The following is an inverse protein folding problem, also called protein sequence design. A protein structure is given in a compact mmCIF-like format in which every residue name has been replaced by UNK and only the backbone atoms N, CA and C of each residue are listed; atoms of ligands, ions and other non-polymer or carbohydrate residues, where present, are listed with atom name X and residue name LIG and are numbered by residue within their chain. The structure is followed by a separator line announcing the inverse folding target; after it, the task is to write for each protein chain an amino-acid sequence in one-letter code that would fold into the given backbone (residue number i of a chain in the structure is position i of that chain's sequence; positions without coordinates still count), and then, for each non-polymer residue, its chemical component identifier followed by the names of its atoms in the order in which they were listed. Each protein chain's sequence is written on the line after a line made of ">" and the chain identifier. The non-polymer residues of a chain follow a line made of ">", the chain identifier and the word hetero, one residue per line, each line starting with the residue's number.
data_IF_171121536183
#
_entry.id   IF_171121536183
#
_cell.length_a   1.000
_cell.length_b   1.000
_cell.length_c   1.000
_cell.angle_alpha   90.00
_cell.angle_beta   90.00
_cell.angle_gamma   90.00
#
_symmetry.space_group_name_H-M   'P 1'
#
loop_
_entity.id
_entity.type
_entity.pdbx_description
1 polymer ?
#
# COMPACT_ATOMS: atom_id res chain seq x y z
N UNK A 1 -72.14 45.50 10.27
CA UNK A 1 -71.11 44.99 9.57
C UNK A 1 -69.65 44.94 9.98
N UNK A 2 -69.33 45.82 10.26
CA UNK A 2 -67.72 45.93 10.58
C UNK A 2 -67.67 45.71 11.97
N UNK A 3 -68.18 45.27 13.07
CA UNK A 3 -67.90 44.42 14.27
C UNK A 3 -67.98 43.24 13.96
N UNK A 4 -68.50 42.75 13.47
CA UNK A 4 -68.24 41.19 13.15
C UNK A 4 -67.22 41.03 12.72
N UNK A 5 -66.66 41.67 11.41
CA UNK A 5 -65.05 41.17 11.07
C UNK A 5 -64.12 41.53 12.24
N UNK A 6 -64.39 42.28 13.03
CA UNK A 6 -63.11 42.64 14.17
C UNK A 6 -62.99 41.24 14.85
N UNK A 7 -64.13 40.99 15.39
CA UNK A 7 -63.99 39.31 16.72
C UNK A 7 -63.66 38.30 15.59
N UNK A 8 -63.51 38.02 13.93
CA UNK A 8 -63.03 37.26 13.05
C UNK A 8 -61.69 37.11 13.17
N UNK A 9 -61.40 38.18 12.61
CA UNK A 9 -59.44 38.53 13.18
C UNK A 9 -59.03 38.27 14.27
N UNK A 10 -59.78 38.72 15.37
CA UNK A 10 -58.89 38.33 16.52
C UNK A 10 -59.26 36.67 16.99
N UNK A 11 -60.32 36.13 16.66
CA UNK A 11 -60.39 34.78 16.58
C UNK A 11 -59.55 33.77 16.24
N UNK A 12 -58.94 34.25 14.99
CA UNK A 12 -57.95 33.72 13.44
C UNK A 12 -56.56 33.87 14.00
N UNK A 13 -56.37 35.24 14.76
CA UNK A 13 -54.69 35.49 15.48
C UNK A 13 -54.53 34.97 17.09
N UNK A 14 -55.31 34.47 17.82
CA UNK A 14 -55.74 33.24 19.25
C UNK A 14 -55.38 32.22 18.34
N UNK A 15 -55.94 31.62 17.37
CA UNK A 15 -55.41 30.22 17.00
C UNK A 15 -54.02 29.97 16.82
N UNK A 16 -52.92 31.17 15.58
CA UNK A 16 -51.99 31.17 14.97
C UNK A 16 -50.86 31.35 16.36
N UNK A 17 -51.39 31.64 17.62
CA UNK A 17 -50.35 31.50 18.66
C UNK A 17 -50.43 30.26 19.77
N UNK A 18 -51.35 29.39 19.69
CA UNK A 18 -50.91 27.57 19.83
C UNK A 18 -49.88 26.84 19.24
N UNK A 19 -49.52 27.34 18.18
CA UNK A 19 -48.72 26.57 17.71
C UNK A 19 -47.06 26.21 18.55
N UNK A 20 -47.11 27.14 19.71
CA UNK A 20 -46.10 26.81 20.43
C UNK A 20 -45.76 26.24 21.55
N UNK A 21 -47.01 25.08 21.27
CA UNK A 21 -47.32 24.32 23.03
C UNK A 21 -47.37 22.84 22.99
N UNK A 22 -47.20 22.07 21.24
CA UNK A 22 -46.79 21.42 21.37
C UNK A 22 -45.56 20.66 21.42
N UNK A 23 -44.70 20.53 22.92
CA UNK A 23 -43.89 19.57 23.21
C UNK A 23 -44.13 18.68 22.75
N UNK A 24 -42.77 18.43 21.64
CA UNK A 24 -42.07 17.41 21.06
C UNK A 24 -42.05 16.60 22.53
N UNK A 25 -42.51 15.86 22.54
CA UNK A 25 -42.51 14.30 23.28
C UNK A 25 -41.09 14.16 22.82
N UNK A 26 -39.95 14.38 23.57
CA UNK A 26 -38.45 13.78 23.32
C UNK A 26 -38.53 12.25 23.01
N UNK A 27 -38.71 11.97 21.62
CA UNK A 27 -38.45 10.72 21.14
C UNK A 27 -37.53 9.84 22.07
N UNK A 28 -36.65 10.53 22.40
CA UNK A 28 -35.27 10.26 23.13
C UNK A 28 -35.45 10.72 24.40
N UNK A 29 -34.94 9.62 25.38
CA UNK A 29 -35.29 9.69 26.79
C UNK A 29 -33.75 10.67 27.46
N UNK A 30 -32.51 11.39 26.28
CA UNK A 30 -31.57 11.71 26.56
C UNK A 30 -31.71 12.63 25.87
N UNK A 31 -31.28 14.15 25.91
CA UNK A 31 -30.69 15.33 25.20
C UNK A 31 -29.84 14.74 24.42
N UNK A 32 -29.72 15.21 23.14
CA UNK A 32 -28.80 15.46 21.62
C UNK A 32 -27.51 15.60 22.26
N UNK A 33 -27.56 16.74 23.24
CA UNK A 33 -25.90 16.89 23.71
C UNK A 33 -25.40 15.29 24.81
N UNK A 34 -26.26 15.26 25.90
CA UNK A 34 -25.95 13.87 26.36
C UNK A 34 -26.02 12.91 25.46
N UNK A 35 -26.17 12.51 24.63
CA UNK A 35 -26.37 11.78 23.52
C UNK A 35 -24.87 11.40 23.03
N UNK A 36 -24.41 12.60 22.52
CA UNK A 36 -23.20 12.92 21.94
C UNK A 36 -22.05 12.60 22.86
N UNK A 37 -22.45 13.28 24.35
CA UNK A 37 -21.13 13.16 25.32
C UNK A 37 -21.15 11.44 25.42
N UNK A 38 -22.19 10.71 25.77
CA UNK A 38 -21.83 9.48 25.95
C UNK A 38 -21.32 8.60 24.87
N UNK A 39 -21.46 9.14 23.95
CA UNK A 39 -20.92 8.76 22.19
C UNK A 39 -19.43 8.63 22.92
N UNK A 40 -19.11 10.10 22.64
CA UNK A 40 -17.53 10.34 22.63
C UNK A 40 -17.18 9.64 23.62
N UNK A 41 -17.54 9.12 25.30
CA UNK A 41 -16.78 8.34 26.24
C UNK A 41 -16.74 6.95 26.15
N UNK A 42 -17.93 6.18 25.41
CA UNK A 42 -17.77 5.48 24.86
C UNK A 42 -16.70 4.77 24.14
N UNK A 43 -16.85 5.81 22.76
CA UNK A 43 -15.52 5.61 22.11
C UNK A 43 -13.97 5.83 22.29
N UNK A 44 -14.01 6.55 23.31
CA UNK A 44 -13.07 6.76 24.40
C UNK A 44 -12.40 5.78 25.07
N UNK A 45 -13.44 4.98 25.72
CA UNK A 45 -13.67 3.99 26.44
C UNK A 45 -12.90 2.80 26.08
N UNK A 46 -13.70 2.46 24.65
CA UNK A 46 -13.45 1.26 23.64
C UNK A 46 -12.10 1.80 22.67
N UNK A 47 -11.22 2.54 22.54
CA UNK A 47 -10.09 2.75 22.35
C UNK A 47 -8.68 2.76 23.53
N UNK A 48 -9.26 3.02 24.12
CA UNK A 48 -7.92 2.93 25.43
C UNK A 48 -8.67 1.58 25.89
N UNK A 49 -9.52 0.85 25.98
CA UNK A 49 -9.47 -0.36 26.41
C UNK A 49 -8.90 -1.77 25.73
N UNK A 50 -8.37 -1.14 24.58
CA UNK A 50 -7.42 -2.35 23.73
C UNK A 50 -6.15 -1.70 24.62
N UNK A 51 -5.64 -2.90 25.22
CA UNK A 51 -4.30 -3.23 26.29
C UNK A 51 -2.79 -3.36 25.10
N UNK A 52 -3.40 -4.24 24.19
CA UNK A 52 -1.99 -4.13 23.09
C UNK A 52 -2.75 -3.26 22.01
N UNK A 53 -3.40 -2.46 21.97
CA UNK A 53 -4.04 -1.45 21.10
C UNK A 53 -4.46 -1.93 19.73
N UNK A 54 -4.59 -1.58 18.59
CA UNK A 54 -5.26 -1.74 17.22
C UNK A 54 -4.30 -1.86 16.12
N UNK A 55 -5.01 -2.81 14.94
CA UNK A 55 -4.05 -2.57 13.74
C UNK A 55 -5.07 -1.93 12.99
N UNK A 56 -4.83 -1.05 12.19
CA UNK A 56 -5.42 0.00 11.04
C UNK A 56 -4.70 -0.12 9.09
N UNK A 57 -5.53 -0.90 8.98
CA UNK A 57 -4.87 -0.77 7.36
C UNK A 57 -5.11 0.25 6.64
N UNK A 58 -4.20 1.14 6.91
CA UNK A 58 -4.64 2.44 6.47
C UNK A 58 -3.92 2.50 4.76
N UNK A 59 -5.08 3.26 4.13
CA UNK A 59 -5.01 3.77 2.58
C UNK A 59 -5.25 4.58 2.32
N UNK A 60 -3.88 5.51 2.02
CA UNK A 60 -3.78 6.77 0.99
C UNK A 60 -4.72 6.57 -0.13
N UNK A 61 -4.50 7.67 -0.78
CA UNK A 61 -5.04 7.68 -2.41
C UNK A 61 -6.88 7.60 -2.93
N UNK A 62 -7.21 8.32 -1.62
CA UNK A 62 -8.73 8.41 -1.37
C UNK A 62 -9.41 7.60 -1.83
N UNK A 63 -10.63 7.64 -2.48
CA UNK A 63 -11.67 6.71 -2.97
C UNK A 63 -11.38 5.58 -3.94
N UNK A 64 -10.18 5.85 -4.37
CA UNK A 64 -9.24 5.51 -5.68
C UNK A 64 -8.40 3.63 -5.12
N UNK A 65 -7.79 4.39 -3.72
CA UNK A 65 -6.69 3.56 -3.08
C UNK A 65 -5.60 3.16 -3.92
N UNK A 66 -5.31 4.19 -4.72
CA UNK A 66 -4.50 3.47 -5.78
C UNK A 66 -2.69 3.94 -5.24
N UNK A 67 -2.33 4.08 -3.94
CA UNK A 67 -0.90 4.17 -3.38
C UNK A 67 -1.00 3.34 -2.92
N UNK A 68 -1.97 1.88 -1.96
CA UNK A 68 -2.20 0.59 -1.63
C UNK A 68 -2.09 0.84 0.02
N UNK A 69 -2.01 -0.12 0.59
CA UNK A 69 -2.47 -0.09 2.11
C UNK A 69 -0.78 0.54 2.65
N UNK A 70 -1.08 0.55 3.64
CA UNK A 70 0.06 1.05 5.21
C UNK A 70 -0.15 0.01 6.28
N UNK A 71 0.23 -0.44 6.91
CA UNK A 71 -0.24 -0.89 8.28
C UNK A 71 0.20 -0.28 9.58
N UNK A 72 -0.98 0.13 10.35
CA UNK A 72 0.09 1.35 11.53
C UNK A 72 -1.18 0.27 13.04
N UNK A 73 -0.15 0.11 13.42
CA UNK A 73 -0.51 -0.32 15.06
C UNK A 73 -0.48 0.81 15.84
N UNK A 74 -1.75 1.42 16.31
CA UNK A 74 -2.20 2.17 17.42
C UNK A 74 -2.30 1.62 18.61
N UNK A 75 -1.75 2.62 19.84
CA UNK A 75 -2.37 2.55 21.45
C UNK A 75 -2.49 3.51 21.75
N UNK A 76 -3.80 3.85 22.34
CA UNK A 76 -4.52 4.96 23.12
C UNK A 76 -4.46 4.64 24.31
N UNK A 77 -3.70 6.15 25.35
CA UNK A 77 -3.23 6.30 26.31
C UNK A 77 -3.74 7.43 26.63
N UNK A 78 -5.06 7.48 27.59
CA UNK A 78 -5.66 8.77 27.98
C UNK A 78 -5.51 9.47 26.79
N UNK A 79 -5.24 10.93 26.43
CA UNK A 79 -5.12 11.47 25.27
C UNK A 79 -4.34 11.35 24.43
N UNK A 80 -2.88 10.36 24.48
CA UNK A 80 -2.09 9.91 23.40
C UNK A 80 -2.22 8.82 23.03
N UNK A 81 -1.79 9.12 21.64
CA UNK A 81 -1.72 7.40 20.83
C UNK A 81 -0.50 7.63 20.05
N UNK A 82 0.39 6.20 20.24
CA UNK A 82 1.61 5.56 19.95
C UNK A 82 1.21 4.91 18.52
N UNK A 83 1.90 4.96 17.64
CA UNK A 83 1.63 4.72 16.10
C UNK A 83 3.11 4.26 16.25
N UNK A 84 3.34 2.65 15.28
CA UNK A 84 4.22 1.99 14.62
C UNK A 84 3.95 1.75 12.89
N UNK A 85 4.56 2.02 12.25
CA UNK A 85 4.21 1.55 10.76
C UNK A 85 5.10 0.46 10.30
N UNK A 86 4.57 -0.23 9.16
CA UNK A 86 5.42 -1.17 8.71
C UNK A 86 5.99 -0.50 7.53
N UNK A 87 5.73 1.13 7.26
CA UNK A 87 6.15 1.66 5.80
C UNK A 87 7.49 2.72 6.72
N UNK A 88 8.51 3.11 5.93
CA UNK A 88 9.27 4.22 6.55
C UNK A 88 8.44 5.67 5.82
N UNK A 89 8.41 6.83 6.57
CA UNK A 89 7.94 7.67 5.73
C UNK A 89 9.15 8.78 6.08
N UNK A 90 9.56 9.67 4.72
CA UNK A 90 10.17 10.22 3.94
C UNK A 90 11.31 9.37 3.55
N UNK A 91 12.40 10.31 3.17
CA UNK A 91 13.48 9.54 2.84
C UNK A 91 14.61 9.24 3.83
N UNK A 92 15.66 8.60 3.47
CA UNK A 92 16.43 8.08 4.35
C UNK A 92 17.30 9.20 5.09
N UNK A 93 17.77 10.34 3.70
CA UNK A 93 18.37 11.60 3.59
C UNK A 93 17.39 12.38 4.48
N UNK A 94 16.42 12.54 4.75
CA UNK A 94 15.42 13.50 5.94
C UNK A 94 15.54 13.27 7.14
N UNK A 95 16.36 14.59 7.98
CA UNK A 95 16.58 14.32 9.79
C UNK A 95 14.97 13.62 9.98
N UNK A 96 13.90 14.30 9.68
CA UNK A 96 12.33 13.60 10.00
C UNK A 96 12.14 12.65 9.74
N UNK A 97 12.84 11.75 9.19
CA UNK A 97 12.75 10.21 8.56
C UNK A 97 12.36 9.46 9.79
N UNK A 98 11.02 8.85 9.87
CA UNK A 98 10.96 7.58 10.72
C UNK A 98 10.64 6.35 9.86
N UNK A 99 11.48 5.22 10.41
CA UNK A 99 11.74 4.18 9.77
C UNK A 99 10.59 2.99 10.13
N UNK A 100 10.55 1.82 9.28
CA UNK A 100 9.52 1.13 9.85
C UNK A 100 9.93 0.16 10.71
N UNK A 101 8.96 0.58 11.60
CA UNK A 101 9.21 -0.65 13.15
C UNK A 101 9.38 0.77 13.74
N UNK A 102 9.48 1.59 13.95
CA UNK A 102 9.70 3.16 14.95
C UNK A 102 8.64 3.68 15.22
N UNK A 103 8.34 3.80 16.82
CA UNK A 103 7.52 4.47 17.19
C UNK A 103 7.38 6.18 17.64
N UNK A 104 6.11 6.78 17.34
CA UNK A 104 5.76 7.65 17.19
C UNK A 104 4.82 8.22 17.85
N UNK A 105 4.63 9.02 19.37
CA UNK A 105 3.67 9.29 20.32
C UNK A 105 3.21 11.37 20.00
N UNK A 106 1.61 11.21 19.74
CA UNK A 106 1.37 12.02 19.53
C UNK A 106 -0.31 12.20 20.52
N UNK A 107 -1.04 13.61 20.12
CA UNK A 107 -2.39 13.70 20.84
C UNK A 107 -3.31 13.15 19.65
N UNK A 108 -4.27 12.32 20.33
CA UNK A 108 -5.69 11.90 19.35
C UNK A 108 -6.52 12.91 20.02
N UNK A 109 -7.99 13.43 19.53
CA UNK A 109 -9.31 13.44 20.16
C UNK A 109 -10.36 12.74 19.60
N UNK A 110 -11.18 12.84 20.19
CA UNK A 110 -12.64 12.56 19.25
C UNK A 110 -13.09 13.73 19.55
N UNK A 111 -14.27 14.01 18.41
CA UNK A 111 -14.67 15.07 18.17
C UNK A 111 -16.03 15.33 17.96
N UNK A 112 -17.13 15.74 18.19
CA UNK A 112 -18.46 15.34 17.65
C UNK A 112 -18.33 16.91 16.79
N UNK A 113 -18.97 16.08 15.46
CA UNK A 113 -18.98 16.77 14.25
C UNK A 113 -20.81 15.79 13.82
N UNK A 114 -21.00 15.94 12.96
CA UNK A 114 -21.90 15.17 12.15
C UNK A 114 -22.56 13.63 12.94
N UNK A 115 -21.21 13.10 13.21
CA UNK A 115 -20.63 12.01 13.67
C UNK A 115 -19.56 11.91 14.60
N UNK A 116 -19.14 10.95 15.32
CA UNK A 116 -17.75 10.91 15.80
C UNK A 116 -16.87 11.11 15.59
N UNK A 117 -16.03 11.77 15.34
CA UNK A 117 -15.00 12.16 14.54
C UNK A 117 -13.81 11.27 14.90
N UNK A 118 -12.72 10.76 15.02
CA UNK A 118 -11.36 10.63 15.66
C UNK A 118 -10.23 11.19 14.89
N UNK A 119 -9.63 12.14 15.61
CA UNK A 119 -8.72 13.08 14.95
C UNK A 119 -7.62 12.83 15.62
N UNK A 120 -6.32 12.72 14.65
CA UNK A 120 -5.01 12.92 15.47
C UNK A 120 -4.60 14.12 15.24
N UNK A 121 -4.96 15.08 16.27
CA UNK A 121 -5.04 16.20 16.79
C UNK A 121 -3.26 17.24 16.63
N UNK A 122 -2.36 16.28 16.75
CA UNK A 122 -1.16 16.58 16.59
C UNK A 122 -0.22 16.33 15.78
N UNK A 123 0.67 16.74 15.30
CA UNK A 123 1.00 16.25 14.41
C UNK A 123 1.97 14.84 14.71
N UNK A 124 1.81 13.98 13.77
CA UNK A 124 2.38 12.33 13.87
C UNK A 124 2.81 11.96 12.37
N UNK A 125 4.22 12.24 12.33
CA UNK A 125 4.88 12.01 10.98
C UNK A 125 4.29 10.67 10.16
N UNK A 126 3.81 9.56 10.81
CA UNK A 126 3.49 8.23 10.24
C UNK A 126 1.86 7.96 9.65
N UNK A 127 1.37 9.49 10.30
CA UNK A 127 -0.09 9.50 9.67
C UNK A 127 -0.20 10.80 8.91
N UNK A 128 0.39 12.11 9.10
CA UNK A 128 0.17 13.34 8.24
C UNK A 128 0.87 12.84 7.13
N UNK A 129 2.53 12.44 7.22
CA UNK A 129 2.87 12.66 5.87
C UNK A 129 2.29 12.26 4.57
N UNK A 130 1.12 11.25 4.73
CA UNK A 130 0.39 10.84 3.51
C UNK A 130 -0.59 12.17 3.14
N UNK A 131 -1.12 13.10 4.01
CA UNK A 131 -1.63 14.17 3.47
C UNK A 131 -1.20 15.62 3.32
N UNK A 132 0.89 15.67 3.13
CA UNK A 132 1.30 16.60 3.05
C UNK A 132 1.21 16.96 1.42
N UNK A 133 1.23 17.55 1.63
CA UNK A 133 1.37 18.32 -0.02
C UNK A 133 3.50 18.10 -0.78
N UNK A 134 2.91 17.48 -1.82
CA UNK A 134 4.31 16.93 -2.29
C UNK A 134 5.37 17.74 -3.14
N UNK A 135 4.26 19.26 -3.53
CA UNK A 135 5.08 20.39 -3.76
C UNK A 135 3.52 21.35 -4.32
N UNK A 136 4.12 22.71 -4.70
CA UNK A 136 3.47 23.69 -5.00
C UNK A 136 1.95 23.21 -5.87
N UNK A 137 2.24 22.11 -7.07
CA UNK A 137 1.33 21.98 -8.11
C UNK A 137 0.47 20.81 -7.32
N UNK A 138 0.78 20.03 -6.44
CA UNK A 138 0.33 19.01 -5.81
C UNK A 138 0.22 18.92 -4.52
N UNK A 139 -0.97 19.75 -3.70
CA UNK A 139 -1.72 20.14 -2.96
C UNK A 139 -1.62 19.18 -1.94
N UNK A 140 -2.40 17.84 -2.46
CA UNK A 140 -3.67 16.80 -1.64
C UNK A 140 -2.50 15.79 -1.09
N UNK A 141 -0.54 15.87 -1.39
CA UNK A 141 0.09 14.60 -1.52
C UNK A 141 -0.22 13.21 -2.02
N UNK A 142 -0.45 12.54 -0.66
CA UNK A 142 -0.85 11.49 -0.84
C UNK A 142 -2.37 10.81 -0.98
N UNK A 143 -3.06 11.66 -0.79
CA UNK A 143 -4.51 12.00 -0.26
C UNK A 143 -4.85 11.27 0.93
N UNK A 144 -4.34 11.27 1.76
CA UNK A 144 -3.96 10.30 2.96
C UNK A 144 -5.02 11.28 4.24
N UNK A 145 -6.46 10.61 5.28
CA UNK A 145 -6.31 11.62 5.96
C UNK A 145 -6.07 11.41 7.37
N UNK A 146 -6.11 12.21 8.01
CA UNK A 146 -5.73 12.03 9.54
C UNK A 146 -6.92 12.59 10.87
N UNK A 147 -8.23 12.86 9.62
CA UNK A 147 -9.62 12.76 10.67
C UNK A 147 -10.53 11.31 10.26
N UNK A 148 -10.65 10.65 11.17
CA UNK A 148 -11.75 9.61 10.61
C UNK A 148 -13.43 10.06 11.11
N UNK A 149 -14.22 9.38 10.79
CA UNK A 149 -15.36 9.45 10.59
C UNK A 149 -15.67 8.14 11.63
N UNK A 150 -16.08 7.79 12.49
CA UNK A 150 -16.39 6.45 12.89
C UNK A 150 -18.04 5.95 12.67
N UNK A 151 -17.99 4.99 11.69
CA UNK A 151 -18.87 4.23 11.30
C UNK A 151 -19.75 3.14 11.76
N UNK A 152 -19.27 2.32 12.18
CA UNK A 152 -19.72 1.29 13.16
C UNK A 152 -18.56 1.08 14.41
N UNK A 153 -18.82 0.48 14.98
CA UNK A 153 -17.63 0.09 15.75
C UNK A 153 -18.32 -1.14 17.08
N UNK A 154 -16.88 -2.40 17.59
CA UNK A 154 -17.50 -3.30 18.19
C UNK A 154 -16.45 -3.25 18.75
N UNK A 155 -16.46 -4.15 20.05
CA UNK A 155 -14.96 -4.69 20.72
C UNK A 155 -13.93 -4.33 20.28
N UNK A 156 -14.03 -5.43 18.81
CA UNK A 156 -12.77 -5.82 18.22
C UNK A 156 -12.80 -5.33 16.87
N UNK A 157 -13.63 -4.38 16.36
CA UNK A 157 -13.34 -4.07 14.91
C UNK A 157 -14.12 -2.60 15.13
N UNK A 158 -13.56 -1.52 14.62
CA UNK A 158 -14.01 -0.05 14.32
C UNK A 158 -13.70 0.36 12.60
N UNK A 159 -14.86 0.71 12.36
CA UNK A 159 -15.27 1.15 10.80
C UNK A 159 -14.72 2.48 10.54
N UNK A 160 -13.39 2.85 10.01
CA UNK A 160 -13.22 4.67 9.82
C UNK A 160 -13.36 4.86 8.50
N UNK A 161 -14.18 6.39 8.58
CA UNK A 161 -13.89 6.54 6.62
C UNK A 161 -13.43 7.90 7.08
N UNK A 162 -12.64 8.44 6.36
CA UNK A 162 -12.33 9.37 5.93
C UNK A 162 -12.57 10.38 6.10
N UNK A 163 -12.44 11.69 6.33
CA UNK A 163 -13.49 12.41 6.85
C UNK A 163 -13.43 13.58 5.25
N UNK A 164 -11.88 13.93 4.62
CA UNK A 164 -11.72 14.61 3.10
C UNK A 164 -11.59 13.65 1.33
N UNK A 165 -10.79 12.60 2.14
CA UNK A 165 -10.89 11.70 1.13
C UNK A 165 -11.49 10.54 0.36
N UNK A 166 -12.36 9.74 1.64
CA UNK A 166 -13.46 9.09 1.85
C UNK A 166 -13.40 7.60 1.95
N UNK A 167 -12.04 7.40 1.91
CA UNK A 167 -11.95 5.98 2.22
C UNK A 167 -12.24 5.20 3.38
N UNK A 168 -12.88 3.93 3.12
CA UNK A 168 -12.99 3.57 4.35
C UNK A 168 -11.99 2.31 4.79
N UNK A 169 -11.45 2.09 6.08
CA UNK A 169 -10.93 1.40 6.76
C UNK A 169 -11.50 0.14 7.65
N UNK A 170 -10.86 -0.34 8.36
CA UNK A 170 -11.15 -1.60 9.17
C UNK A 170 -10.16 -1.19 10.53
N UNK A 171 -10.30 -1.29 12.03
CA UNK A 171 -9.24 -0.59 12.60
C UNK A 171 -9.62 -1.66 13.62
N UNK A 172 -8.60 -2.99 13.63
CA UNK A 172 -9.02 -4.30 14.39
C UNK A 172 -8.00 -4.53 15.55
N UNK A 173 -8.50 -4.61 16.82
CA UNK A 173 -7.92 -4.83 18.15
C UNK A 173 -7.22 -6.34 18.03
N UNK A 174 -5.66 -5.88 18.41
CA UNK A 174 -4.21 -6.55 18.39
C UNK A 174 -4.85 -7.51 19.85
N UNK A 175 -4.16 -8.64 19.19
CA UNK A 175 -4.41 -9.55 20.32
C UNK A 175 -3.35 -9.35 21.86
N UNK A 176 -3.92 -9.35 22.81
CA UNK A 176 -2.88 -9.19 24.27
C UNK A 176 -1.64 -9.10 23.90
N UNK A 177 -1.72 -10.63 23.94
CA UNK A 177 -0.28 -11.14 23.56
C UNK A 177 1.16 -11.29 22.41
N UNK A 178 0.30 -10.50 21.84
CA UNK A 178 0.87 -9.84 20.11
C UNK A 178 1.87 -9.15 20.06
N UNK A 179 3.27 -8.99 19.51
CA UNK A 179 4.38 -8.46 19.48
C UNK A 179 4.68 -7.65 18.50
N UNK A 180 4.47 -5.85 18.75
CA UNK A 180 4.13 -5.13 17.69
C UNK A 180 5.52 -4.97 16.70
N UNK A 181 6.76 -5.52 17.05
CA UNK A 181 7.72 -5.29 16.59
C UNK A 181 8.07 -6.58 15.42
N UNK A 182 7.49 -7.76 16.19
CA UNK A 182 7.47 -9.00 15.15
C UNK A 182 6.19 -9.08 14.13
N UNK A 183 5.14 -8.30 14.03
CA UNK A 183 4.45 -8.25 13.32
C UNK A 183 4.85 -7.54 12.07
N UNK A 184 5.64 -6.43 12.47
CA UNK A 184 5.66 -5.14 11.66
C UNK A 184 7.47 -5.71 10.41
N UNK A 185 7.78 -6.59 11.38
CA UNK A 185 9.56 -7.18 11.29
C UNK A 185 8.80 -8.35 9.82
N UNK A 186 7.68 -9.11 10.38
CA UNK A 186 7.25 -10.20 9.47
C UNK A 186 6.84 -9.55 8.44
N UNK A 187 5.85 -8.74 8.01
CA UNK A 187 5.37 -7.40 6.81
C UNK A 187 6.62 -7.13 6.15
N UNK A 188 7.60 -6.90 6.72
CA UNK A 188 9.22 -6.15 6.15
C UNK A 188 9.86 -7.41 5.45
N UNK A 189 9.53 -8.57 6.17
CA UNK A 189 10.03 -9.67 5.40
C UNK A 189 9.66 -10.26 4.46
N UNK A 190 8.37 -10.46 4.03
CA UNK A 190 7.35 -10.63 3.17
C UNK A 190 7.44 -10.05 2.22
N UNK A 191 7.39 -8.19 2.27
CA UNK A 191 7.71 -7.31 1.50
C UNK A 191 9.06 -7.57 0.65
N UNK A 192 10.29 -7.81 1.34
CA UNK A 192 11.62 -7.93 0.64
C UNK A 192 11.58 -9.11 0.12
N UNK A 193 10.83 -10.42 0.67
CA UNK A 193 11.33 -11.11 0.22
C UNK A 193 10.18 -11.70 -1.30
N UNK A 194 8.83 -11.32 -1.68
CA UNK A 194 8.45 -11.00 -2.60
C UNK A 194 8.55 -10.26 -3.81
N UNK A 195 8.92 -9.40 -3.54
CA UNK A 195 9.55 -7.97 -4.55
C UNK A 195 10.23 -8.35 -5.36
N UNK A 196 10.97 -9.57 -5.22
CA UNK A 196 12.09 -9.55 -6.46
C UNK A 196 11.40 -10.36 -7.41
N UNK A 197 9.78 -10.89 -7.00
CA UNK A 197 8.83 -11.72 -8.35
C UNK A 197 7.87 -10.98 -8.82
N UNK A 198 7.77 -9.38 -8.10
CA UNK A 198 6.58 -8.82 -8.74
C UNK A 198 6.08 -8.44 -9.73
N UNK A 199 7.31 -8.71 -10.78
CA UNK A 199 6.96 -8.62 -12.42
C UNK A 199 6.32 -9.40 -12.89
N UNK A 200 6.80 -10.60 -12.61
CA UNK A 200 6.31 -11.61 -13.31
C UNK A 200 5.79 -12.98 -12.29
N UNK A 201 4.45 -11.98 -12.28
CA UNK A 201 3.12 -13.32 -11.34
C UNK A 201 2.20 -13.45 -11.80
N UNK A 202 1.69 -14.86 -12.05
CA UNK A 202 0.49 -15.30 -12.54
C UNK A 202 -0.81 -15.06 -11.23
N UNK A 203 -1.88 -15.29 -11.28
CA UNK A 203 -2.91 -15.34 -10.51
C UNK A 203 -3.56 -16.48 -11.36
N UNK A 204 -3.77 -17.91 -10.24
CA UNK A 204 -3.51 -18.78 -10.74
C UNK A 204 -4.89 -19.39 -9.98
N UNK A 205 -6.14 -20.43 -10.96
CA UNK A 205 -7.16 -21.34 -10.51
C UNK A 205 -6.67 -22.42 -11.13
N UNK A 206 -6.22 -23.30 -10.06
CA UNK A 206 -5.49 -24.19 -11.02
C UNK A 206 -4.37 -24.27 -12.26
N UNK A 207 -5.05 -24.57 -12.80
CA UNK A 207 -4.65 -24.70 -14.72
C UNK A 207 -4.51 -23.37 -14.94
N UNK A 208 -5.53 -22.57 -14.87
CA UNK A 208 -5.88 -21.27 -15.41
C UNK A 208 -4.71 -20.08 -14.92
N UNK A 209 -4.11 -19.53 -15.67
CA UNK A 209 -3.06 -18.24 -15.20
C UNK A 209 -3.52 -16.93 -15.67
N UNK A 210 -3.81 -15.92 -14.93
CA UNK A 210 -3.89 -14.37 -15.64
C UNK A 210 -2.66 -13.66 -15.32
N UNK A 211 -2.21 -13.29 -15.99
CA UNK A 211 -1.13 -12.40 -15.75
C UNK A 211 -1.25 -11.10 -15.00
N UNK A 212 -0.25 -10.96 -14.01
CA UNK A 212 -0.49 -10.29 -12.95
C UNK A 212 1.04 -9.46 -12.65
N UNK A 213 1.40 -8.66 -11.98
CA UNK A 213 1.75 -7.79 -11.63
C UNK A 213 1.81 -7.00 -10.68
N UNK A 214 2.40 -6.76 -9.28
CA UNK A 214 2.10 -6.23 -8.06
C UNK A 214 3.59 -5.08 -7.34
N UNK A 215 2.91 -4.02 -7.23
CA UNK A 215 4.56 -2.59 -7.24
C UNK A 215 4.54 -2.33 -5.66
N UNK A 216 5.67 -1.29 -5.93
CA UNK A 216 5.86 -0.85 -4.19
C UNK A 216 5.28 -0.56 -3.32
N UNK A 217 3.89 0.25 -4.63
CA UNK A 217 3.06 0.99 -3.46
C UNK A 217 1.92 0.29 -3.18
N UNK A 218 1.92 -1.51 -3.55
CA UNK A 218 1.41 -2.36 -2.61
C UNK A 218 -0.19 -2.91 -3.66
N UNK A 219 0.16 -2.11 -5.05
CA UNK A 219 -1.12 -2.14 -5.77
C UNK A 219 -0.71 -3.78 -6.66
N UNK A 220 -1.97 -5.02 -6.66
CA UNK A 220 -1.71 -5.48 -7.56
C UNK A 220 -2.68 -4.76 -8.98
N UNK A 221 -2.04 -5.58 -10.02
CA UNK A 221 -2.67 -5.14 -11.63
C UNK A 221 -2.84 -6.63 -12.19
N UNK A 222 -3.96 -6.94 -12.25
CA UNK A 222 -4.31 -8.49 -13.04
C UNK A 222 -4.53 -7.68 -14.83
N UNK A 223 -4.53 -8.44 -15.35
CA UNK A 223 -4.44 -8.57 -16.84
C UNK A 223 -5.52 -9.31 -17.36
N UNK A 224 -6.60 -8.79 -17.38
CA UNK A 224 -7.65 -9.90 -17.58
C UNK A 224 -7.67 -9.72 -18.92
N UNK A 225 -8.53 -10.63 -19.90
CA UNK A 225 -8.87 -11.01 -21.38
C UNK A 225 -10.36 -10.78 -21.91
N UNK A 226 -11.11 -10.08 -22.29
CA UNK A 226 -12.66 -9.94 -22.77
C UNK A 226 -12.57 -10.95 -23.55
N UNK A 227 -14.03 -10.99 -23.96
CA UNK A 227 -14.17 -11.96 -24.61
C UNK A 227 -13.90 -11.42 -26.22
N UNK A 228 -13.45 -10.23 -26.75
CA UNK A 228 -13.08 -9.94 -28.21
C UNK A 228 -11.51 -10.34 -27.51
N UNK A 229 -10.97 -10.27 -26.90
CA UNK A 229 -9.67 -10.68 -26.98
C UNK A 229 -8.27 -9.39 -26.07
N UNK A 230 -9.37 -8.73 -26.07
CA UNK A 230 -8.57 -6.63 -25.69
C UNK A 230 -8.47 -7.38 -24.61
N UNK A 231 -6.88 -7.00 -23.85
CA UNK A 231 -6.24 -6.99 -22.46
C UNK A 231 -7.09 -5.94 -21.82
N UNK A 232 -7.60 -6.03 -20.04
CA UNK A 232 -7.95 -5.17 -19.59
C UNK A 232 -7.06 -4.92 -18.73
N UNK A 233 -6.56 -3.87 -18.05
CA UNK A 233 -5.87 -3.91 -16.51
C UNK A 233 -6.95 -3.49 -15.64
N UNK A 234 -6.80 -4.01 -14.41
CA UNK A 234 -7.62 -4.29 -13.34
C UNK A 234 -6.31 -3.64 -11.89
N UNK A 235 -6.52 -2.90 -11.49
CA UNK A 235 -5.59 -2.14 -9.74
C UNK A 235 -6.31 -2.64 -9.01
N UNK A 236 -5.88 -3.36 -8.26
CA UNK A 236 -6.48 -4.12 -6.67
C UNK A 236 -5.34 -3.23 -5.52
N UNK A 237 -5.45 -2.80 -4.52
CA UNK A 237 -4.94 -2.83 -3.85
C UNK A 237 -4.77 -3.55 -2.42
N UNK A 238 -3.63 -3.60 -1.79
CA UNK A 238 -3.67 -4.53 -0.49
C UNK A 238 -3.03 -3.94 0.42
N UNK A 239 -2.46 -4.09 1.57
CA UNK A 239 -1.78 -4.01 2.79
C UNK A 239 -0.70 -5.42 2.85
N UNK A 240 0.35 -5.56 3.17
CA UNK A 240 0.83 -6.05 4.01
C UNK A 240 0.66 -6.84 5.85
N UNK A 241 0.37 -8.34 5.99
CA UNK A 241 0.16 -8.96 6.98
C UNK A 241 1.82 -9.20 7.74
N UNK A 242 1.22 -9.90 8.43
CA UNK A 242 2.16 -10.69 9.49
C UNK A 242 2.19 -12.03 8.41
N UNK A 243 1.85 -12.37 7.76
CA UNK A 243 2.02 -13.87 7.42
C UNK A 243 1.91 -13.29 5.75
N UNK A 244 1.14 -12.84 4.89
CA UNK A 244 1.34 -12.29 3.85
C UNK A 244 0.96 -11.21 3.67
N UNK A 245 -0.63 -11.04 2.38
CA UNK A 245 -1.19 -9.68 2.18
C UNK A 245 -2.80 -9.85 2.51
N UNK A 246 -3.11 -8.45 2.41
CA UNK A 246 -5.01 -8.63 2.26
C UNK A 246 -5.34 -7.51 1.44
N UNK A 247 -6.60 -7.80 0.56
CA UNK A 247 -6.47 -7.25 -0.25
C UNK A 247 -7.76 -5.92 0.47
N UNK A 248 -7.34 -4.95 -0.18
CA UNK A 248 -8.52 -3.46 -0.15
C UNK A 248 -9.90 -4.20 0.49
N UNK A 249 -11.01 -4.91 -0.13
CA UNK A 249 -11.72 -5.67 0.05
C UNK A 249 -11.98 -6.89 -1.14
N UNK A 250 -12.58 -7.70 -0.44
CA UNK A 250 -13.01 -9.29 -1.02
C UNK A 250 -12.90 -8.76 -2.59
N UNK A 251 -12.09 -9.41 -3.75
CA UNK A 251 -12.30 -9.03 -4.82
C UNK A 251 -12.42 -10.17 -5.79
N UNK A 252 -13.41 -10.05 -6.84
CA UNK A 252 -13.47 -11.24 -7.72
C UNK A 252 -12.62 -10.98 -9.11
N UNK A 253 -11.88 -11.96 -9.30
CA UNK A 253 -10.87 -12.11 -10.61
C UNK A 253 -11.83 -12.83 -11.37
N UNK A 254 -11.85 -13.12 -12.68
CA UNK A 254 -12.39 -14.07 -13.42
C UNK A 254 -12.96 -15.02 -12.87
N UNK A 255 -13.79 -14.49 -12.36
CA UNK A 255 -15.24 -15.44 -11.64
C UNK A 255 -14.97 -16.12 -9.99
N UNK A 256 -13.57 -15.41 -9.41
CA UNK A 256 -13.25 -16.22 -8.53
C UNK A 256 -13.08 -14.83 -7.26
N UNK A 257 -14.02 -14.73 -6.06
CA UNK A 257 -13.35 -13.54 -5.05
C UNK A 257 -12.21 -14.37 -4.23
N UNK A 258 -11.57 -13.12 -4.02
CA UNK A 258 -10.34 -13.75 -2.95
C UNK A 258 -10.07 -12.45 -2.05
N UNK A 259 -9.04 -12.29 -1.18
CA UNK A 259 -9.31 -11.50 -0.04
C UNK A 259 -7.96 -11.60 0.60
N UNK A 260 -7.85 -12.60 1.00
CA UNK A 260 -6.59 -12.85 2.14
C UNK A 260 -5.05 -13.82 1.70
N UNK A 261 -4.23 -13.44 1.68
CA UNK A 261 -3.40 -14.53 1.19
C UNK A 261 -2.25 -14.93 2.12
N UNK A 262 -1.73 -16.09 2.22
CA UNK A 262 -0.39 -16.29 2.76
C UNK A 262 0.50 -16.64 2.18
N UNK A 263 1.83 -15.84 2.28
CA UNK A 263 3.51 -15.78 1.71
C UNK A 263 3.89 -17.33 2.07
N UNK A 264 4.07 -17.86 0.52
CA UNK A 264 4.96 -19.21 1.15
C UNK A 264 6.39 -18.98 -0.06
N UNK A 265 7.67 -18.42 0.73
CA UNK A 265 8.76 -18.35 0.68
C UNK A 265 9.35 -19.53 -1.09
N UNK A 266 9.25 -20.72 0.20
CA UNK A 266 9.80 -21.90 -0.92
C UNK A 266 9.26 -21.96 -1.94
N UNK A 267 7.77 -21.87 -1.95
CA UNK A 267 7.01 -21.90 -3.73
C UNK A 267 7.15 -20.21 -4.57
N UNK A 268 7.54 -19.36 -3.33
CA UNK A 268 7.37 -17.71 -4.06
C UNK A 268 5.90 -17.91 -4.56
N UNK A 269 4.80 -17.96 -3.73
CA UNK A 269 3.70 -17.47 -3.81
C UNK A 269 3.26 -17.05 -2.93
N UNK A 270 1.74 -16.61 -3.01
CA UNK A 270 0.98 -16.02 -1.87
C UNK A 270 -0.08 -17.06 -2.26
N UNK A 271 -0.61 -17.73 -1.52
CA UNK A 271 -1.98 -18.66 -1.41
C UNK A 271 -3.36 -18.50 -0.52
N UNK A 272 -4.21 -17.93 -1.08
CA UNK A 272 -5.63 -17.74 -0.63
C UNK A 272 -6.09 -18.57 0.54
N UNK A 273 -6.34 -17.66 2.03
CA UNK A 273 -6.72 -18.53 2.82
C UNK A 273 -7.98 -19.20 2.61
N UNK A 274 -8.51 -18.64 1.80
CA UNK A 274 -9.93 -19.68 1.49
C UNK A 274 -10.28 -20.85 0.19
N UNK A 275 -9.27 -20.79 -0.80
CA UNK A 275 -8.69 -21.56 -1.52
C UNK A 275 -6.95 -21.76 -1.76
N UNK A 276 -6.69 -23.40 -1.66
CA UNK A 276 -5.77 -23.39 -1.65
C UNK A 276 -5.22 -23.05 -3.45
N UNK A 277 -6.29 -23.49 -4.15
CA UNK A 277 -5.70 -23.40 -5.84
C UNK A 277 -5.80 -22.39 -6.04
N UNK A 278 -5.90 -21.01 -5.43
CA UNK A 278 -6.09 -19.57 -5.51
C UNK A 278 -4.77 -18.95 -5.25
N UNK A 279 -3.98 -18.55 -6.22
CA UNK A 279 -2.41 -18.59 -5.78
C UNK A 279 -2.49 -17.21 -6.56
N UNK A 280 -1.20 -16.05 -6.39
CA UNK A 280 -0.27 -15.38 -7.10
C UNK A 280 0.85 -15.97 -6.83
N UNK A 281 1.88 -16.09 -7.91
CA UNK A 281 3.02 -17.64 -8.25
C UNK A 281 3.53 -16.86 -8.99
N UNK A 282 4.89 -16.73 -9.26
CA UNK A 282 6.14 -16.66 -9.84
C UNK A 282 5.47 -17.17 -11.06
N UNK A 283 5.82 -16.63 -12.34
CA UNK A 283 5.78 -17.24 -13.96
C UNK A 283 7.15 -17.30 -14.44
N UNK A 284 7.87 -18.42 -14.38
CA UNK A 284 9.09 -18.27 -15.09
C UNK A 284 8.54 -17.76 -16.42
N UNK A 285 9.24 -16.85 -17.21
CA UNK A 285 9.64 -16.49 -18.70
C UNK A 285 9.20 -17.92 -19.49
N UNK A 286 8.83 -18.07 -20.81
CA UNK A 286 9.17 -18.85 -21.62
C UNK A 286 10.30 -18.68 -22.64
N UNK A 287 11.28 -17.51 -22.13
CA UNK A 287 12.21 -17.23 -22.58
C UNK A 287 13.30 -17.08 -22.14
N UNK A 288 13.60 -17.94 -20.73
CA UNK A 288 14.16 -17.75 -19.67
C UNK A 288 15.65 -18.58 -20.03
N UNK A 289 17.01 -18.02 -19.85
CA UNK A 289 17.72 -18.77 -20.15
C UNK A 289 18.30 -18.46 -18.87
N UNK A 290 18.90 -19.86 -18.43
CA UNK A 290 19.89 -19.81 -17.20
C UNK A 290 21.33 -19.35 -17.13
N UNK A 291 21.96 -18.95 -16.08
CA UNK A 291 23.32 -18.66 -16.19
C UNK A 291 24.49 -19.35 -16.48
N UNK A 292 23.69 -20.67 -16.23
CA UNK A 292 24.52 -21.83 -16.81
C UNK A 292 25.34 -21.65 -18.15
N UNK A 293 23.94 -21.29 -18.90
CA UNK A 293 24.08 -21.44 -20.33
C UNK A 293 24.59 -20.12 -20.95
N UNK A 294 24.76 -18.91 -20.32
CA UNK A 294 25.55 -18.27 -20.46
C UNK A 294 27.00 -18.63 -20.84
N UNK A 295 27.78 -19.41 -19.80
CA UNK A 295 28.54 -19.48 -19.30
C UNK A 295 29.57 -20.40 -20.18
N UNK A 296 28.31 -21.97 -20.90
CA UNK A 296 28.93 -22.80 -21.84
C UNK A 296 28.70 -22.50 -22.75
N UNK A 297 28.52 -21.63 -23.40
CA UNK A 297 28.13 -21.48 -24.77
C UNK A 297 28.45 -19.95 -25.24
N UNK A 298 29.01 -19.87 -26.77
CA UNK A 298 29.59 -18.42 -27.12
C UNK A 298 28.26 -17.77 -28.07
N UNK A 299 28.64 -16.59 -27.92
CA UNK A 299 27.99 -15.15 -28.23
C UNK A 299 28.33 -14.83 -29.05
N UNK A 300 27.22 -14.46 -29.84
CA UNK A 300 27.31 -13.00 -30.96
C UNK A 300 26.97 -11.66 -30.11
N UNK A 301 28.07 -10.94 -29.74
CA UNK A 301 27.73 -9.70 -29.03
C UNK A 301 28.46 -8.72 -30.13
N UNK A 302 26.90 -7.69 -30.46
CA UNK A 302 27.07 -6.93 -31.28
C UNK A 302 27.16 -5.60 -30.88
N UNK A 303 27.88 -4.81 -31.03
CA UNK A 303 28.57 -3.13 -30.00
C UNK A 303 29.01 -2.12 -31.11
N UNK A 304 28.78 -0.83 -30.85
CA UNK A 304 29.37 0.29 -31.56
C UNK A 304 30.51 0.90 -30.59
N UNK A 305 31.33 1.08 -31.18
CA UNK A 305 32.77 1.76 -30.77
C UNK A 305 32.72 3.21 -31.58
N UNK A 306 33.85 3.77 -31.02
CA UNK A 306 34.11 5.28 -31.03
C UNK A 306 33.33 6.31 -31.51
N UNK A 307 32.43 6.45 -30.66
CA UNK A 307 31.28 7.32 -30.83
C UNK A 307 30.58 7.64 -31.94
N UNK A 308 30.00 6.02 -31.94
CA UNK A 308 28.65 5.31 -32.98
C UNK A 308 29.77 5.58 -34.70
N UNK A 309 30.69 5.12 -34.44
CA UNK A 309 31.10 5.30 -36.40
C UNK A 309 31.87 3.82 -36.28
N UNK A 310 31.97 3.21 -35.72
CA UNK A 310 31.64 1.56 -35.70
C UNK A 310 31.50 0.47 -35.18
N UNK A 311 30.51 -0.05 -36.15
CA UNK A 311 29.79 -1.05 -35.68
C UNK A 311 30.38 -2.56 -35.92
N UNK A 312 30.28 -3.29 -34.89
CA UNK A 312 31.24 -4.39 -34.88
C UNK A 312 30.33 -5.84 -33.95
N UNK A 313 30.64 -6.99 -34.62
CA UNK A 313 30.23 -8.06 -33.51
C UNK A 313 31.31 -9.13 -33.63
N UNK A 314 31.05 -9.25 -32.26
CA UNK A 314 32.40 -10.30 -31.86
C UNK A 314 31.99 -11.38 -31.43
N UNK A 315 32.24 -13.10 -31.79
CA UNK A 315 32.04 -13.72 -30.79
C UNK A 315 32.72 -13.78 -29.48
N UNK A 316 31.84 -13.94 -28.37
CA UNK A 316 32.37 -13.67 -26.89
C UNK A 316 31.92 -14.96 -25.73
N UNK A 317 32.93 -14.89 -25.22
CA UNK A 317 32.44 -16.41 -23.85
C UNK A 317 32.47 -15.77 -22.90
N UNK A 318 31.59 -15.76 -22.04
CA UNK A 318 31.04 -15.25 -20.41
C UNK A 318 31.77 -16.41 -19.39
N UNK A 319 32.14 -15.92 -18.48
CA UNK A 319 32.34 -16.17 -17.19
C UNK A 319 31.63 -15.67 -16.16
N UNK A 320 31.53 -16.42 -14.81
CA UNK A 320 30.66 -16.08 -13.82
C UNK A 320 32.11 -15.27 -12.60
N UNK A 321 31.84 -14.07 -12.10
CA UNK A 321 32.62 -13.35 -11.44
C UNK A 321 31.96 -13.84 -9.72
N UNK A 322 32.97 -15.36 -9.88
CA UNK A 322 33.12 -15.70 -8.62
C UNK A 322 31.63 -16.62 -7.47
N UNK A 323 31.08 -16.26 -7.19
CA UNK A 323 29.90 -16.88 -6.77
C UNK A 323 28.06 -15.51 -7.04
N UNK A 324 28.72 -14.45 -7.66
CA UNK A 324 28.02 -13.27 -8.07
C UNK A 324 26.82 -13.50 -9.31
N UNK A 325 26.19 -13.35 -9.44
CA UNK A 325 25.14 -12.68 -10.67
C UNK A 325 25.61 -11.99 -11.83
N UNK A 326 26.75 -11.53 -11.48
CA UNK A 326 27.75 -10.79 -12.79
C UNK A 326 28.32 -11.72 -13.92
N UNK A 327 28.20 -11.12 -14.89
CA UNK A 327 28.98 -12.24 -16.17
C UNK A 327 30.17 -11.35 -16.20
N UNK A 328 30.82 -11.90 -16.98
CA UNK A 328 32.04 -10.84 -17.53
C UNK A 328 32.38 -11.69 -18.61
N UNK A 329 32.71 -10.94 -19.91
CA UNK A 329 33.61 -11.20 -21.29
C UNK A 329 34.62 -10.39 -21.51
N UNK A 330 35.04 -10.13 -22.75
CA UNK A 330 36.32 -8.92 -23.11
C UNK A 330 35.59 -9.42 -24.94
N UNK A 331 35.49 -7.89 -25.16
CA UNK A 331 35.66 -7.39 -26.35
C UNK A 331 36.84 -6.61 -27.08
N UNK A 332 36.88 -6.24 -28.26
CA UNK A 332 38.10 -5.54 -29.17
C UNK A 332 37.92 -4.33 -29.60
N UNK A 333 38.13 -3.28 -28.77
CA UNK A 333 38.02 -2.40 -29.24
C UNK A 333 39.03 -1.27 -30.01
N UNK A 334 39.11 -1.17 -31.10
CA UNK A 334 40.05 -0.05 -31.84
C UNK A 334 41.68 -0.63 -31.43
N UNK A 335 41.35 -2.15 -31.27
CA UNK A 335 42.91 -3.03 -30.52
C UNK A 335 42.80 -3.42 -29.47
N UNK A 336 42.46 -2.85 -28.64
CA UNK A 336 41.94 -2.67 -27.16
C UNK A 336 41.61 -4.37 -26.86
N UNK A 337 41.75 -5.23 -25.75
CA UNK A 337 41.01 -5.67 -25.49
C UNK A 337 40.64 -5.29 -24.02
N UNK A 338 39.13 -4.71 -23.71
CA UNK A 338 38.00 -4.67 -22.76
C UNK A 338 37.53 -5.68 -22.09
N UNK A 339 37.40 -5.05 -20.90
CA UNK A 339 36.04 -6.47 -20.16
C UNK A 339 34.77 -5.92 -19.95
N UNK A 340 34.58 -6.25 -19.84
CA UNK A 340 32.56 -6.02 -20.11
C UNK A 340 32.23 -6.70 -18.62
N UNK A 341 30.96 -6.58 -17.98
CA UNK A 341 30.65 -6.68 -16.94
C UNK A 341 29.24 -7.15 -17.28
N UNK A 342 28.16 -7.81 -17.68
CA UNK A 342 27.09 -7.71 -17.29
C UNK A 342 26.12 -8.26 -16.05
N UNK A 343 25.04 -7.80 -15.45
CA UNK A 343 24.10 -8.63 -14.72
C UNK A 343 23.39 -9.48 -14.93
N UNK A 344 23.49 -10.48 -14.66
CA UNK A 344 22.28 -11.68 -14.61
C UNK A 344 21.03 -11.41 -13.28
N UNK A 345 20.08 -10.94 -14.37
CA UNK A 345 18.37 -11.09 -13.73
C UNK A 345 18.00 -12.83 -13.91
N UNK A 346 18.15 -13.37 -12.49
CA UNK A 346 17.75 -14.78 -12.40
C UNK A 346 16.10 -15.02 -12.29
N UNK A 347 15.47 -13.87 -11.92
CA UNK A 347 13.97 -13.75 -12.04
C UNK A 347 13.76 -13.73 -13.90
N UNK A 348 14.05 -12.71 -14.56
CA UNK A 348 13.91 -13.01 -16.12
C UNK A 348 14.98 -13.67 -17.01
N UNK A 349 15.80 -14.66 -16.56
CA UNK A 349 16.87 -14.99 -17.41
C UNK A 349 17.87 -14.33 -18.36
N UNK A 350 17.19 -12.76 -18.17
CA UNK A 350 18.14 -12.10 -19.24
C UNK A 350 19.79 -11.04 -18.20
N UNK A 351 20.70 -11.23 -19.36
CA UNK A 351 21.40 -9.99 -18.48
C UNK A 351 22.04 -8.91 -19.10
N UNK A 352 21.83 -7.85 -18.36
CA UNK A 352 22.06 -6.29 -18.53
C UNK A 352 23.43 -5.67 -18.99
N UNK A 353 24.04 -5.44 -19.48
CA UNK A 353 25.16 -4.46 -20.04
C UNK A 353 24.89 -3.06 -19.04
N UNK A 354 25.03 -2.75 -17.90
CA UNK A 354 25.06 -1.14 -17.59
C UNK A 354 26.16 -0.63 -18.45
N UNK A 355 26.21 1.08 -17.83
CA UNK A 355 27.30 2.16 -17.79
C UNK A 355 28.47 1.52 -16.92
N UNK A 356 29.40 1.26 -17.72
CA UNK A 356 30.88 1.11 -17.27
C UNK A 356 32.32 2.23 -17.24
N UNK A 357 32.61 2.61 -16.20
CA UNK A 357 33.87 2.80 -15.99
C UNK A 357 35.02 2.56 -16.71
N UNK A 358 35.44 2.12 -17.45
CA UNK A 358 36.71 1.26 -18.06
C UNK A 358 38.02 1.57 -17.26
N UNK A 359 38.26 1.84 -16.06
CA UNK A 359 38.94 2.03 -15.29
C UNK A 359 40.47 1.04 -15.63
N UNK A 360 40.63 0.13 -16.32
CA UNK A 360 42.51 -0.45 -16.55
C UNK A 360 42.83 0.36 -17.35
N UNK A 361 44.27 0.13 -16.73
CA UNK A 361 45.45 1.16 -17.22
C UNK A 361 45.70 0.93 -18.85
N UNK A 362 45.61 1.49 -19.62
CA UNK A 362 46.57 1.51 -20.95
C UNK A 362 48.04 1.35 -20.50
N UNK A 363 48.27 0.72 -20.21
CA UNK A 363 49.56 0.23 -20.57
C UNK A 363 50.47 0.74 -21.62
N UNK A 364 50.90 2.04 -21.49
CA UNK A 364 51.77 2.28 -22.68
C UNK A 364 53.12 1.71 -22.23
N UNK A 365 53.00 0.88 -23.35
CA UNK A 365 54.34 0.22 -24.19
C UNK A 365 54.83 1.44 -24.99
N UNK A 366 55.45 2.09 -24.79
CA UNK A 366 56.29 3.17 -25.71
C UNK A 366 57.31 1.91 -26.43
N UNK A 367 57.09 2.30 -27.61
CA UNK A 367 58.17 1.86 -28.83
C UNK A 367 58.55 3.51 -29.22
#
# INVERSE_FOLDING_TARGET
>A
MKRFSILSIVGLLTLSLQSCFFSEDDIFEESSNQRIESALSEYQTLLTGASNGWKLEYYPGGENHDIGGVVLLLRFEGENVTIMSDKSVKGMDDPDSIRAGEQVTSKFSLLADQSTVLSFSTYNSLIHYWSEPKGVLDADGYEGDFEFVITAATQNDITLKGKKHGAVMHMIRIADNADWNTYISNCNLIRNESAEYATLVGFRNGSTVIPSAYSQENVITFSETDANGKINKRKVSFAYTDKGIRLYAPTTVNGITCDEFIWNNADKSFTSTEDANIQLKYVQPTDYIPIEFYTEHQWDLSYTYNFGRKDTTETVTFSRVGQSDTLQTKVTCGGLQIKLNALYNHITGMIEFRTQYLTEAVSYTHL
#
